data_IF_144277274314
#
_entry.id   IF_144277274314
#
_cell.length_a   1.000
_cell.length_b   1.000
_cell.length_c   1.000
_cell.angle_alpha   90.00
_cell.angle_beta   90.00
_cell.angle_gamma   90.00
#
_symmetry.space_group_name_H-M   'P 1'
#
loop_
_entity.id
_entity.type
_entity.pdbx_description
1 polymer ?
#
# COMPACT_ATOMS: atom_id res chain seq x y z
N UNK A 1 26.81 -12.86 10.15
CA UNK A 1 25.60 -12.61 9.31
C UNK A 1 25.65 -12.38 7.81
N UNK A 2 26.49 -11.44 7.45
CA UNK A 2 27.55 -10.80 6.24
C UNK A 2 27.56 -11.61 5.82
N UNK A 3 29.05 -12.68 6.22
CA UNK A 3 29.56 -13.46 5.70
C UNK A 3 28.80 -14.57 4.69
N UNK A 4 27.85 -15.44 5.65
CA UNK A 4 26.70 -16.18 4.41
C UNK A 4 26.03 -15.61 3.77
N UNK A 5 25.72 -14.14 4.08
CA UNK A 5 25.37 -13.68 2.80
C UNK A 5 26.13 -13.02 1.71
N UNK A 6 26.97 -13.04 1.54
CA UNK A 6 28.84 -13.07 0.69
C UNK A 6 28.91 -14.44 -0.24
N UNK A 7 28.56 -15.39 0.47
CA UNK A 7 28.70 -16.77 0.31
C UNK A 7 27.40 -17.03 -0.79
N UNK A 8 26.28 -17.32 -0.56
CA UNK A 8 25.41 -17.25 -0.62
C UNK A 8 25.27 -16.10 -2.79
N UNK A 9 25.82 -15.01 -2.23
CA UNK A 9 25.76 -14.67 -3.33
C UNK A 9 26.43 -15.10 -4.55
N UNK A 10 28.01 -15.03 -3.93
CA UNK A 10 28.28 -16.47 -4.52
C UNK A 10 28.10 -17.34 -5.25
N UNK A 11 27.60 -17.78 -4.79
CA UNK A 11 26.89 -18.97 -5.32
C UNK A 11 25.40 -19.04 -6.29
N UNK A 12 24.94 -17.50 -6.04
CA UNK A 12 24.00 -17.34 -7.24
C UNK A 12 24.56 -17.13 -8.37
N UNK A 13 25.59 -16.51 -8.23
CA UNK A 13 26.36 -15.84 -9.24
C UNK A 13 27.15 -16.77 -10.06
N UNK A 14 27.66 -17.68 -9.28
CA UNK A 14 27.98 -18.74 -10.14
C UNK A 14 27.52 -19.91 -10.39
N UNK A 15 26.27 -19.98 -10.25
CA UNK A 15 25.16 -20.54 -10.55
C UNK A 15 24.84 -20.25 -11.89
N UNK A 16 24.43 -18.25 -12.22
CA UNK A 16 23.83 -17.89 -13.24
C UNK A 16 25.04 -18.12 -14.13
N UNK A 17 26.48 -18.06 -14.15
CA UNK A 17 27.60 -18.27 -15.28
C UNK A 17 27.41 -19.71 -15.55
N UNK A 18 26.66 -20.82 -14.47
CA UNK A 18 26.78 -22.33 -15.48
C UNK A 18 25.44 -22.15 -16.31
N UNK A 19 24.60 -21.62 -15.53
CA UNK A 19 22.84 -21.66 -16.64
C UNK A 19 23.05 -20.91 -17.62
N UNK A 20 23.92 -19.28 -18.05
CA UNK A 20 24.37 -19.19 -19.39
C UNK A 20 24.99 -20.16 -20.53
N UNK A 21 25.59 -21.63 -19.84
CA UNK A 21 26.10 -22.66 -20.74
C UNK A 21 25.05 -23.62 -21.09
N UNK A 22 23.86 -23.72 -20.20
CA UNK A 22 23.10 -24.99 -20.43
C UNK A 22 21.71 -24.71 -20.92
N UNK A 23 21.08 -23.30 -21.24
CA UNK A 23 19.38 -22.65 -21.30
C UNK A 23 19.99 -21.25 -21.75
N UNK A 24 19.65 -21.50 -23.38
CA UNK A 24 19.95 -20.10 -24.25
C UNK A 24 18.44 -19.46 -23.90
N UNK A 25 17.53 -19.55 -23.33
CA UNK A 25 15.95 -19.13 -22.95
C UNK A 25 15.79 -18.75 -22.10
N UNK A 26 16.12 -19.09 -20.84
CA UNK A 26 15.92 -18.41 -19.75
C UNK A 26 16.26 -17.33 -19.40
N UNK A 27 15.69 -16.20 -19.62
CA UNK A 27 16.42 -14.81 -19.72
C UNK A 27 17.53 -14.68 -18.25
N UNK A 28 18.69 -13.82 -18.86
CA UNK A 28 19.18 -13.46 -17.98
C UNK A 28 18.40 -12.81 -16.94
N UNK A 29 18.76 -12.90 -15.42
CA UNK A 29 17.99 -12.16 -14.42
C UNK A 29 19.02 -11.22 -13.38
N UNK A 30 18.52 -10.24 -13.49
CA UNK A 30 19.50 -9.12 -12.57
C UNK A 30 19.44 -9.38 -11.06
N UNK A 31 20.38 -9.54 -10.65
CA UNK A 31 21.47 -10.00 -9.21
C UNK A 31 21.11 -8.40 -8.74
N UNK A 32 20.54 -8.40 -7.63
CA UNK A 32 20.44 -6.97 -6.47
C UNK A 32 21.18 -8.07 -5.21
N UNK A 33 22.35 -7.15 -4.79
CA UNK A 33 22.97 -7.84 -3.59
C UNK A 33 22.51 -7.33 -2.46
N UNK A 34 22.00 -8.06 -1.52
CA UNK A 34 21.18 -7.88 -0.39
C UNK A 34 22.22 -6.77 0.51
N UNK A 35 21.67 -5.73 0.90
CA UNK A 35 22.10 -4.81 1.93
C UNK A 35 21.13 -4.92 3.83
N UNK A 36 21.83 -5.49 4.90
CA UNK A 36 21.41 -5.51 5.39
C UNK A 36 21.13 -4.45 6.09
N UNK A 37 19.96 -4.94 7.52
CA UNK A 37 19.64 -4.01 8.03
C UNK A 37 20.47 -3.98 9.47
N UNK A 38 21.74 -3.51 9.47
CA UNK A 38 22.86 -3.83 10.21
C UNK A 38 23.96 -2.89 10.50
N UNK A 39 24.57 -2.31 11.31
CA UNK A 39 25.25 -1.36 11.29
C UNK A 39 26.38 -1.85 9.89
N UNK A 40 26.71 -0.32 9.57
CA UNK A 40 27.74 -0.22 8.64
C UNK A 40 29.12 -0.88 8.53
N UNK A 41 29.50 -0.45 10.19
CA UNK A 41 30.77 -0.99 10.78
C UNK A 41 30.93 -2.89 10.71
N UNK A 42 29.51 -3.31 10.29
CA UNK A 42 29.39 -4.79 10.60
C UNK A 42 29.24 -5.27 9.52
N UNK A 43 29.03 -4.83 8.24
CA UNK A 43 28.99 -5.06 7.23
C UNK A 43 30.01 -4.68 5.99
N UNK A 44 30.83 -3.78 6.93
CA UNK A 44 31.83 -3.16 5.86
C UNK A 44 32.68 -3.53 4.83
N UNK A 45 32.98 -4.98 5.46
CA UNK A 45 33.75 -6.17 4.55
C UNK A 45 33.24 -6.69 3.71
N UNK A 46 32.19 -7.16 3.50
CA UNK A 46 31.17 -7.70 2.78
C UNK A 46 30.84 -6.23 1.78
N UNK A 47 30.47 -4.83 1.90
CA UNK A 47 30.52 -3.77 1.12
C UNK A 47 31.40 -4.00 0.23
N UNK A 48 32.67 -3.66 1.04
CA UNK A 48 34.00 -3.21 0.14
C UNK A 48 34.40 -4.88 -1.08
N UNK A 49 33.91 -5.83 -0.48
CA UNK A 49 34.03 -7.19 -1.16
C UNK A 49 32.79 -6.92 -2.56
N UNK A 50 31.72 -6.67 -2.41
CA UNK A 50 31.00 -6.31 -3.34
C UNK A 50 31.62 -5.27 -4.59
N UNK A 51 32.29 -4.09 -3.94
CA UNK A 51 32.61 -3.35 -4.59
C UNK A 51 33.68 -4.10 -5.70
N UNK A 52 34.86 -4.62 -4.90
CA UNK A 52 36.00 -5.15 -5.28
C UNK A 52 35.68 -6.33 -6.32
N UNK A 53 35.23 -7.13 -6.11
CA UNK A 53 35.13 -8.58 -6.59
C UNK A 53 33.83 -8.94 -7.37
N UNK A 54 32.85 -8.33 -6.66
CA UNK A 54 31.67 -8.80 -7.21
C UNK A 54 30.49 -7.53 -7.96
N UNK A 55 31.66 -6.60 -8.46
CA UNK A 55 30.81 -5.44 -9.28
C UNK A 55 30.53 -5.59 -10.48
N UNK A 56 30.83 -6.25 -11.32
CA UNK A 56 30.44 -6.35 -12.86
C UNK A 56 28.98 -7.28 -12.78
N UNK A 57 29.14 -8.04 -11.71
CA UNK A 57 28.14 -9.44 -11.87
C UNK A 57 26.51 -8.41 -10.89
N UNK A 58 26.57 -8.16 -10.46
CA UNK A 58 25.49 -7.22 -9.62
C UNK A 58 25.12 -5.84 -10.56
N UNK A 59 23.70 -6.08 -10.63
CA UNK A 59 22.52 -4.81 -11.27
C UNK A 59 22.30 -3.68 -10.40
N UNK A 60 22.02 -4.05 -8.94
CA UNK A 60 21.41 -3.72 -7.91
C UNK A 60 21.92 -3.62 -6.61
N UNK A 61 21.39 -3.12 -5.49
CA UNK A 61 20.90 -3.15 -4.55
C UNK A 61 20.01 -3.12 -3.41
N UNK A 62 19.65 -4.33 -2.92
CA UNK A 62 18.68 -4.86 -2.17
C UNK A 62 18.70 -4.19 -0.76
N UNK A 63 17.85 -2.78 -0.63
CA UNK A 63 18.11 -1.67 0.51
C UNK A 63 16.92 -2.75 1.80
N UNK A 64 17.26 -3.62 3.19
CA UNK A 64 16.10 -4.22 3.88
C UNK A 64 16.18 -2.99 5.10
N UNK A 65 16.79 -2.02 5.53
CA UNK A 65 17.12 -0.69 6.30
C UNK A 65 17.02 0.39 5.51
N UNK A 66 15.89 1.43 5.17
CA UNK A 66 16.63 3.10 4.54
C UNK A 66 17.24 3.37 5.73
N UNK A 67 17.84 3.47 6.79
CA UNK A 67 18.59 4.18 6.90
C UNK A 67 20.40 3.75 6.54
N UNK A 68 20.60 3.09 6.56
CA UNK A 68 22.02 2.06 6.06
C UNK A 68 22.29 2.46 5.23
N UNK A 69 21.46 3.91 3.93
CA UNK A 69 22.21 4.49 2.59
C UNK A 69 23.55 5.79 2.98
N UNK A 70 23.36 5.99 3.87
CA UNK A 70 24.55 7.22 4.66
C UNK A 70 26.01 6.71 4.12
N UNK A 71 26.48 5.57 3.51
CA UNK A 71 27.75 4.96 3.51
C UNK A 71 27.82 3.85 2.66
N UNK A 72 27.55 4.54 1.53
CA UNK A 72 27.82 3.19 0.40
C UNK A 72 29.20 3.37 -0.19
N UNK A 73 29.92 2.58 -0.64
CA UNK A 73 31.34 2.88 -1.44
C UNK A 73 31.28 3.30 -2.99
N UNK A 74 31.86 4.04 -3.05
CA UNK A 74 32.02 4.61 -4.66
C UNK A 74 31.70 4.09 -5.72
N UNK A 75 32.17 2.26 -5.79
CA UNK A 75 31.84 1.43 -6.53
C UNK A 75 30.80 1.22 -7.17
N UNK A 76 29.79 1.52 -6.11
CA UNK A 76 28.49 0.96 -6.14
C UNK A 76 27.40 2.24 -5.80
N UNK A 77 27.74 3.53 -5.96
CA UNK A 77 27.01 4.55 -5.95
C UNK A 77 25.87 4.76 -7.09
N UNK A 78 26.26 4.31 -8.16
CA UNK A 78 25.87 3.75 -9.50
C UNK A 78 24.62 3.14 -9.75
N UNK A 79 24.37 2.50 -8.80
CA UNK A 79 23.84 1.13 -8.92
C UNK A 79 22.44 1.44 -8.33
N UNK A 80 21.42 1.28 -8.96
CA UNK A 80 19.66 1.47 -8.45
C UNK A 80 19.55 0.49 -7.10
N UNK A 81 19.00 1.27 -6.20
CA UNK A 81 18.73 0.97 -4.89
C UNK A 81 17.50 0.70 -4.83
N UNK A 82 16.73 -0.87 -4.65
CA UNK A 82 15.84 -1.60 -4.51
C UNK A 82 15.26 -1.74 -2.72
N UNK A 83 14.31 -0.72 -2.63
CA UNK A 83 13.95 -0.49 -1.13
C UNK A 83 12.85 -2.18 -0.93
N UNK A 84 13.38 -2.86 0.30
CA UNK A 84 12.80 -3.76 0.64
C UNK A 84 11.94 -3.64 1.82
N UNK A 85 11.99 -2.38 2.42
CA UNK A 85 10.57 -1.67 3.32
C UNK A 85 9.59 -2.20 2.79
N UNK A 86 8.31 -1.97 3.56
CA UNK A 86 6.72 -1.38 2.99
C UNK A 86 6.84 -0.87 4.10
N UNK A 87 6.52 0.80 2.97
CA UNK A 87 6.11 1.85 3.68
C UNK A 87 4.95 1.83 3.27
N UNK A 88 4.54 2.75 4.55
CA UNK A 88 2.97 2.74 5.21
C UNK A 88 2.38 3.61 4.37
N UNK A 89 2.74 4.62 4.33
CA UNK A 89 2.14 5.74 3.12
C UNK A 89 3.47 6.55 3.18
N UNK A 90 2.52 7.36 2.00
CA UNK A 90 3.39 8.20 0.69
C UNK A 90 4.71 8.91 1.30
N UNK A 91 4.56 9.65 3.06
CA UNK A 91 5.85 10.19 3.34
C UNK A 91 7.01 9.28 3.89
N UNK A 92 6.54 8.32 4.07
CA UNK A 92 7.66 7.26 4.21
C UNK A 92 8.67 6.94 3.08
N UNK A 93 7.62 6.97 1.88
CA UNK A 93 8.82 6.98 0.37
C UNK A 93 9.25 8.42 -0.02
N UNK A 94 8.76 9.34 0.68
CA UNK A 94 9.50 10.71 0.10
C UNK A 94 10.35 10.81 0.67
N UNK A 95 10.46 10.35 2.17
CA UNK A 95 11.53 10.20 2.82
C UNK A 95 12.51 9.09 2.62
N UNK A 96 12.28 7.58 1.90
CA UNK A 96 13.46 7.31 1.25
C UNK A 96 13.88 7.38 -0.15
N UNK A 97 13.28 8.32 -0.78
CA UNK A 97 13.58 8.82 -1.84
C UNK A 97 15.06 9.77 -1.44
N UNK A 98 14.53 10.77 -0.30
CA UNK A 98 15.51 12.00 0.16
C UNK A 98 16.81 11.16 0.93
N UNK A 99 16.88 9.68 1.01
CA UNK A 99 17.64 9.06 1.25
C UNK A 99 18.37 8.08 0.02
N UNK A 100 17.83 8.48 -0.89
CA UNK A 100 18.72 8.30 -2.59
C UNK A 100 17.67 6.63 -2.85
N UNK A 101 17.36 6.00 -2.23
CA UNK A 101 15.63 4.98 -2.36
C UNK A 101 15.67 5.18 -4.22
N UNK A 102 15.82 3.99 -5.25
CA UNK A 102 14.97 4.17 -5.99
C UNK A 102 14.15 3.76 -6.49
N UNK A 103 13.85 2.17 -6.24
CA UNK A 103 12.45 1.43 -6.45
C UNK A 103 11.72 0.93 -5.36
N UNK A 104 10.81 0.68 -5.44
CA UNK A 104 9.74 0.48 -3.66
C UNK A 104 9.11 -0.31 -4.35
N UNK A 105 8.44 -0.81 -3.35
CA UNK A 105 7.93 -1.73 -3.01
C UNK A 105 5.99 -0.66 -2.58
N UNK A 106 4.77 -0.78 -2.55
CA UNK A 106 4.03 -0.29 -2.44
C UNK A 106 2.29 -1.01 -1.94
N UNK A 107 2.82 -1.61 -0.65
CA UNK A 107 1.33 -2.46 -0.08
C UNK A 107 0.29 -1.18 0.26
N UNK A 108 0.48 -0.50 0.69
CA UNK A 108 -0.50 0.29 0.66
C UNK A 108 -1.47 0.87 0.02
N UNK A 109 -1.59 0.47 -1.16
CA UNK A 109 -2.25 0.53 -2.00
C UNK A 109 -3.38 -0.49 -2.03
N UNK A 110 -3.13 -1.88 -1.89
CA UNK A 110 -3.37 -2.66 -1.71
C UNK A 110 -4.73 -2.77 -0.37
N UNK A 111 -4.18 -2.02 0.76
CA UNK A 111 -4.69 -1.68 1.63
C UNK A 111 -5.58 -0.95 2.19
N UNK A 112 -5.70 0.36 1.19
CA UNK A 112 -6.40 1.03 0.72
C UNK A 112 -7.35 0.80 0.40
N UNK A 113 -7.23 -0.13 -1.02
CA UNK A 113 -8.36 -0.81 -2.07
C UNK A 113 -9.15 -1.42 -1.09
N UNK A 114 -8.59 -2.26 0.16
CA UNK A 114 -9.50 -3.34 0.28
C UNK A 114 -10.43 -2.64 1.29
N UNK A 115 -9.52 -1.48 2.16
CA UNK A 115 -10.35 -0.56 3.20
C UNK A 115 -11.31 0.55 2.49
N UNK A 116 -11.59 -0.07 1.08
CA UNK A 116 -12.58 1.18 0.31
C UNK A 116 -12.07 2.19 0.49
N UNK A 117 -11.06 3.18 0.31
CA UNK A 117 -10.45 4.04 -0.05
C UNK A 117 -9.83 4.93 -1.62
N UNK A 118 -10.42 5.86 -1.61
CA UNK A 118 -9.92 6.05 -2.89
C UNK A 118 -8.55 7.39 -2.61
N UNK A 119 -7.61 7.10 -2.75
CA UNK A 119 -6.42 7.95 -2.73
C UNK A 119 -6.83 9.12 -3.11
N UNK A 120 -5.91 10.41 -2.22
CA UNK A 120 -6.44 11.86 -3.28
C UNK A 120 -5.31 13.18 -2.90
N UNK A 121 -4.16 12.07 -2.59
CA UNK A 121 -2.74 12.95 -2.44
C UNK A 121 -2.29 13.55 -4.08
N UNK A 122 -1.06 14.39 -3.84
CA UNK A 122 -0.91 14.53 -4.63
C UNK A 122 0.76 15.44 -4.26
N UNK A 123 1.77 15.06 -5.60
CA UNK A 123 2.94 15.78 -5.39
C UNK A 123 3.57 16.52 -6.68
N UNK A 124 4.02 17.33 -6.90
CA UNK A 124 3.98 18.82 -5.26
C UNK A 124 2.33 18.94 -5.07
N UNK A 125 2.52 19.00 -3.88
CA UNK A 125 1.26 19.77 -3.52
C UNK A 125 1.00 20.91 -4.14
N UNK A 126 -0.80 20.95 -4.31
CA UNK A 126 -1.11 22.26 -4.90
C UNK A 126 -2.07 22.77 -4.26
N UNK A 127 -1.64 23.71 -3.19
CA UNK A 127 -2.55 24.42 -2.22
C UNK A 127 -3.69 24.93 -2.81
N UNK A 128 -4.86 24.71 -2.31
CA UNK A 128 -6.21 26.01 -2.54
C UNK A 128 -5.58 27.22 -1.67
N UNK A 129 -6.47 28.08 -2.38
CA UNK A 129 -6.24 29.14 -2.11
C UNK A 129 -6.71 29.46 -0.10
N UNK A 130 -6.04 29.72 0.75
CA UNK A 130 -5.81 29.99 2.24
C UNK A 130 -7.32 30.36 2.34
N UNK A 131 -8.27 29.45 2.30
CA UNK A 131 -10.05 29.89 3.11
C UNK A 131 -9.61 29.47 4.69
N UNK A 132 -9.54 31.05 5.49
CA UNK A 132 -9.85 31.43 6.88
C UNK A 132 -8.54 30.61 7.52
N UNK A 133 -7.62 30.96 7.69
CA UNK A 133 -6.73 31.20 8.98
C UNK A 133 -6.14 29.63 9.72
N UNK A 134 -7.37 29.02 9.19
CA UNK A 134 -6.40 27.37 9.94
C UNK A 134 -6.13 26.09 8.93
N UNK A 135 -5.35 25.77 9.19
CA UNK A 135 -5.03 24.90 8.02
C UNK A 135 -5.10 23.42 8.89
N UNK A 136 -5.88 23.38 8.33
CA UNK A 136 -6.67 21.88 8.25
C UNK A 136 -5.44 20.87 7.69
N UNK A 137 -5.11 19.82 8.00
CA UNK A 137 -4.22 18.79 7.54
C UNK A 137 -4.80 17.74 6.82
N UNK A 138 -4.77 17.97 6.09
CA UNK A 138 -5.82 17.26 4.45
C UNK A 138 -5.52 16.01 4.38
N UNK A 139 -6.59 14.50 5.00
CA UNK A 139 -6.37 13.45 4.72
C UNK A 139 -5.82 12.57 3.50
N UNK A 140 -4.85 11.65 3.63
CA UNK A 140 -4.25 11.32 2.21
C UNK A 140 -5.12 10.36 1.11
N UNK A 141 -6.58 10.41 1.29
CA UNK A 141 -7.95 9.52 0.79
C UNK A 141 -8.96 9.68 1.96
N UNK A 142 -9.84 9.46 0.86
CA UNK A 142 -11.54 9.53 0.88
C UNK A 142 -12.16 7.72 1.43
N UNK A 143 -12.61 7.70 2.29
CA UNK A 143 -13.39 6.35 2.33
C UNK A 143 -15.06 6.62 1.82
N UNK A 144 -15.03 5.70 0.80
CA UNK A 144 -16.19 5.58 -0.41
C UNK A 144 -17.08 5.06 0.14
N UNK A 145 -17.49 4.54 1.46
CA UNK A 145 -18.20 3.63 1.80
C UNK A 145 -19.22 4.54 2.77
N UNK A 146 -19.45 5.40 3.16
CA UNK A 146 -20.30 6.10 3.97
C UNK A 146 -21.17 6.89 2.96
N UNK A 147 -22.60 6.97 3.49
CA UNK A 147 -23.96 6.95 2.81
C UNK A 147 -24.28 8.77 1.99
N UNK A 148 -22.69 9.23 2.48
CA UNK A 148 -22.74 10.57 2.10
C UNK A 148 -22.66 10.73 0.60
N UNK A 149 -22.24 9.84 0.18
CA UNK A 149 -21.31 9.38 -1.41
C UNK A 149 -22.85 8.89 -1.94
N UNK A 150 -23.88 8.18 -1.36
CA UNK A 150 -24.43 8.12 -2.19
C UNK A 150 -25.82 7.98 -2.86
N UNK A 151 -25.58 10.13 -3.18
CA UNK A 151 -26.03 10.93 -4.24
C UNK A 151 -25.14 11.85 -4.71
N UNK A 152 -23.90 11.36 -4.51
CA UNK A 152 -22.22 12.50 -5.47
C UNK A 152 -22.30 11.94 -6.60
N UNK A 153 -22.81 12.47 -7.46
CA UNK A 153 -22.55 12.14 -8.78
C UNK A 153 -20.88 13.15 -9.42
N UNK A 154 -20.14 13.57 -8.16
CA UNK A 154 -18.61 14.11 -8.81
C UNK A 154 -18.07 12.69 -9.26
N UNK A 155 -16.38 12.73 -9.84
CA UNK A 155 -15.59 11.70 -9.91
C UNK A 155 -15.04 11.57 -8.04
N UNK A 156 -14.41 10.87 -8.34
CA UNK A 156 -13.68 10.01 -7.45
C UNK A 156 -12.43 11.35 -6.45
N UNK A 157 -11.97 11.87 -7.92
CA UNK A 157 -11.02 13.00 -7.68
C UNK A 157 -11.31 14.48 -9.28
N UNK A 158 -11.22 15.33 -8.78
CA UNK A 158 -11.83 16.21 -10.09
C UNK A 158 -11.11 16.33 -11.23
N UNK A 159 -9.73 16.10 -11.19
CA UNK A 159 -8.98 16.19 -12.23
C UNK A 159 -8.34 14.72 -12.91
N UNK A 160 -8.23 13.87 -11.42
CA UNK A 160 -8.30 12.35 -12.16
C UNK A 160 -8.97 11.76 -13.75
N UNK A 161 -7.79 11.50 -14.33
CA UNK A 161 -7.83 11.34 -15.65
C UNK A 161 -8.40 9.34 -15.77
N UNK A 162 -8.43 8.59 -14.94
CA UNK A 162 -8.22 7.19 -14.77
C UNK A 162 -9.69 6.76 -15.39
N UNK A 163 -9.67 5.16 -15.84
CA UNK A 163 -10.83 4.78 -15.69
C UNK A 163 -12.00 5.31 -15.11
N UNK A 164 -11.89 4.73 -13.65
CA UNK A 164 -13.04 5.08 -12.68
C UNK A 164 -13.30 6.65 -12.66
N UNK A 165 -12.59 7.35 -12.47
CA UNK A 165 -12.89 8.52 -12.39
C UNK A 165 -13.78 9.77 -13.75
N UNK A 166 -13.74 9.01 -15.17
CA UNK A 166 -13.73 9.31 -16.18
C UNK A 166 -15.33 8.65 -16.37
N UNK A 167 -15.54 7.75 -15.90
CA UNK A 167 -16.82 6.92 -16.49
C UNK A 167 -17.48 6.44 -15.46
N UNK A 168 -17.49 6.58 -14.24
CA UNK A 168 -17.99 6.69 -12.68
C UNK A 168 -18.28 7.83 -11.69
N UNK A 169 -18.65 7.47 -10.85
CA UNK A 169 -18.88 8.91 -10.14
C UNK A 169 -19.10 7.86 -8.67
N UNK A 170 -18.63 8.50 -7.41
CA UNK A 170 -19.21 8.16 -6.34
C UNK A 170 -20.23 7.50 -5.86
N UNK A 171 -21.18 8.07 -6.12
CA UNK A 171 -22.55 7.00 -5.69
C UNK A 171 -22.39 5.99 -6.35
N UNK A 172 -22.05 5.55 -7.43
CA UNK A 172 -22.12 4.39 -8.27
C UNK A 172 -21.03 3.42 -7.41
N UNK A 173 -19.68 3.87 -6.94
CA UNK A 173 -18.51 3.27 -6.28
C UNK A 173 -19.14 3.25 -4.80
N UNK A 174 -19.86 3.49 -4.36
CA UNK A 174 -20.37 3.68 -2.84
C UNK A 174 -21.32 2.42 -2.67
N UNK A 175 -22.16 2.08 -3.83
CA UNK A 175 -23.26 1.44 -4.20
C UNK A 175 -22.69 0.20 -4.14
N UNK A 176 -21.90 0.23 -5.14
CA UNK A 176 -21.09 -1.16 -5.54
C UNK A 176 -20.11 -1.59 -3.81
N UNK A 177 -19.66 -0.97 -3.43
CA UNK A 177 -18.98 -1.26 -1.91
C UNK A 177 -20.06 -1.85 -1.04
N UNK A 178 -20.88 -0.86 -0.74
CA UNK A 178 -22.35 -1.56 -0.03
C UNK A 178 -23.02 -2.53 -0.66
N UNK A 179 -22.76 -2.81 -1.76
CA UNK A 179 -23.28 -4.41 -2.04
C UNK A 179 -22.97 -5.63 -2.15
N UNK A 180 -21.51 -4.99 -1.90
CA UNK A 180 -19.99 -5.93 -1.61
C UNK A 180 -19.81 -6.73 -3.01
N UNK A 181 -20.08 -5.58 -4.09
CA UNK A 181 -19.63 -6.09 -5.92
C UNK A 181 -18.51 -6.13 -5.98
N UNK A 182 -17.63 -7.30 -6.62
CA UNK A 182 -15.71 -7.20 -6.72
C UNK A 182 -15.92 -5.80 -7.53
N UNK A 183 -16.70 -5.15 -8.67
CA UNK A 183 -16.71 -4.13 -9.73
C UNK A 183 -15.70 -3.06 -8.55
N UNK A 184 -16.32 -2.48 -7.48
CA UNK A 184 -16.08 -1.53 -6.65
C UNK A 184 -14.32 -1.60 -6.17
N UNK A 185 -14.00 -2.56 -5.91
CA UNK A 185 -12.52 -2.81 -5.06
C UNK A 185 -11.33 -2.68 -6.33
N UNK A 186 -12.52 -2.91 -8.03
CA UNK A 186 -11.36 -2.72 -9.17
C UNK A 186 -11.20 -1.46 -9.58
N UNK A 187 -12.37 -0.91 -9.43
CA UNK A 187 -12.93 0.86 -9.55
C UNK A 187 -11.54 1.42 -8.97
N UNK A 188 -11.60 0.83 -7.85
CA UNK A 188 -10.53 1.64 -6.56
C UNK A 188 -9.25 1.31 -6.72
N UNK A 189 -8.80 0.29 -7.46
CA UNK A 189 -7.56 -0.37 -7.50
C UNK A 189 -7.13 0.46 -8.90
N UNK A 190 -8.09 0.39 -9.80
CA UNK A 190 -7.22 1.72 -11.09
C UNK A 190 -7.31 2.94 -10.82
N UNK A 191 -8.02 3.48 -9.58
CA UNK A 191 -7.89 4.78 -9.31
C UNK A 191 -6.72 5.31 -8.79
N UNK A 192 -6.31 4.00 -7.18
CA UNK A 192 -5.33 4.34 -6.36
C UNK A 192 -3.84 4.35 -7.28
N UNK A 193 -4.08 3.28 -8.54
CA UNK A 193 -2.88 3.02 -9.13
C UNK A 193 -2.64 4.23 -9.68
N UNK A 194 -3.28 5.37 -10.37
CA UNK A 194 -3.13 6.44 -11.05
C UNK A 194 -2.85 7.54 -10.19
N UNK A 195 -3.16 7.62 -8.86
CA UNK A 195 -2.71 8.46 -7.77
C UNK A 195 -1.16 8.39 -7.92
N UNK A 196 -0.89 7.25 -7.73
CA UNK A 196 0.48 6.27 -7.11
C UNK A 196 1.55 7.02 -8.31
N UNK A 197 0.99 6.56 -9.61
CA UNK A 197 1.37 7.16 -10.83
C UNK A 197 1.58 8.41 -11.39
N UNK A 198 0.49 9.24 -10.96
CA UNK A 198 0.97 10.54 -11.08
C UNK A 198 1.59 11.58 -10.18
N UNK A 199 1.57 10.56 -8.60
CA UNK A 199 2.72 11.09 -7.40
C UNK A 199 4.14 10.62 -8.16
N UNK A 200 4.38 9.55 -8.25
CA UNK A 200 6.02 9.52 -8.78
C UNK A 200 6.40 10.54 -9.73
N UNK A 201 5.53 10.74 -10.69
CA UNK A 201 5.79 11.30 -11.79
C UNK A 201 6.00 13.06 -11.38
N UNK A 202 5.11 13.00 -10.57
CA UNK A 202 5.55 14.89 -9.96
C UNK A 202 6.77 15.14 -8.82
N UNK A 203 7.01 13.56 -8.05
CA UNK A 203 8.35 12.80 -7.54
C UNK A 203 9.50 13.42 -8.10
N UNK A 204 9.35 12.70 -9.39
CA UNK A 204 10.47 13.43 -10.28
C UNK A 204 10.27 14.59 -11.23
N UNK A 205 9.98 14.89 -11.49
CA UNK A 205 9.68 15.99 -11.71
C UNK A 205 10.60 17.13 -11.13
N UNK A 206 9.72 17.22 -9.81
CA UNK A 206 10.28 18.17 -8.85
C UNK A 206 11.86 17.89 -8.42
N UNK A 207 12.21 16.61 -8.68
CA UNK A 207 13.95 16.38 -8.21
C UNK A 207 14.68 16.95 -9.34
N UNK A 208 14.22 16.67 -10.39
CA UNK A 208 14.58 17.24 -11.90
C UNK A 208 14.67 18.90 -12.07
N UNK A 209 13.51 19.51 -11.20
CA UNK A 209 13.50 21.02 -10.96
C UNK A 209 14.33 21.13 -9.53
N UNK A 210 14.84 20.57 -9.03
CA UNK A 210 15.84 20.99 -7.45
C UNK A 210 15.24 21.67 -6.29
N UNK A 211 13.41 21.26 -6.44
CA UNK A 211 12.49 21.40 -5.58
C UNK A 211 12.07 20.85 -4.72
N UNK A 212 12.88 19.28 -4.62
CA UNK A 212 12.15 18.43 -3.94
C UNK A 212 11.91 18.51 -2.41
N UNK A 213 13.26 19.31 -2.03
CA UNK A 213 13.31 18.95 -0.17
C UNK A 213 12.06 19.96 0.22
N UNK A 214 11.92 21.13 -0.83
CA UNK A 214 10.67 22.30 -0.66
C UNK A 214 9.72 21.92 -0.82
N UNK A 215 9.28 21.01 -1.56
CA UNK A 215 8.04 20.29 -2.06
C UNK A 215 7.67 19.14 -0.72
N UNK A 216 8.45 18.27 -0.32
CA UNK A 216 8.71 17.39 0.46
C UNK A 216 8.11 17.84 2.03
N UNK A 217 8.52 19.03 2.44
CA UNK A 217 8.33 19.59 3.33
C UNK A 217 6.80 20.38 3.34
N UNK A 218 6.46 21.00 2.43
CA UNK A 218 5.01 21.16 2.04
C UNK A 218 4.18 19.86 2.18
N UNK A 219 4.56 18.83 1.63
CA UNK A 219 3.74 17.91 1.41
C UNK A 219 3.28 16.94 2.91
N UNK A 220 4.30 17.14 3.94
CA UNK A 220 4.35 16.66 5.22
C UNK A 220 3.90 17.74 6.29
N UNK A 221 3.27 19.08 5.64
CA UNK A 221 2.93 20.12 6.46
C UNK A 221 1.13 19.80 5.91
N UNK A 222 0.79 19.62 4.88
CA UNK A 222 -0.47 19.63 4.24
C UNK A 222 -1.27 18.24 4.60
N UNK A 223 -0.48 17.36 4.71
CA UNK A 223 -1.37 15.82 4.36
C UNK A 223 -0.97 15.48 5.96
N UNK A 224 -2.24 14.56 6.18
CA UNK A 224 -1.66 13.66 7.32
C UNK A 224 -0.69 12.55 6.81
N UNK A 225 -0.18 11.71 7.86
CA UNK A 225 0.46 10.96 7.84
C UNK A 225 -0.09 9.14 7.68
N UNK A 226 -1.07 9.18 8.30
CA UNK A 226 -2.04 8.11 8.25
C UNK A 226 -2.99 8.40 7.31
N UNK A 227 -3.58 6.90 6.47
CA UNK A 227 -4.31 6.52 6.10
C UNK A 227 -5.83 6.57 6.51
N UNK A 228 -7.05 7.26 6.15
CA UNK A 228 -8.07 7.23 6.65
C UNK A 228 -8.40 5.95 7.60
N UNK A 229 -9.52 6.08 8.44
CA UNK A 229 -9.77 4.77 9.21
C UNK A 229 -10.44 3.51 8.28
N UNK A 230 -10.09 2.29 8.48
CA UNK A 230 -10.41 1.22 7.94
C UNK A 230 -11.80 1.13 8.09
N UNK A 231 -12.74 1.46 7.47
CA UNK A 231 -14.70 0.62 7.78
C UNK A 231 -14.74 -0.40 7.09
N UNK A 232 -13.63 -0.96 6.37
CA UNK A 232 -14.50 -2.33 5.56
C UNK A 232 -13.35 -3.25 5.18
N UNK A 233 -13.54 -4.05 5.33
CA UNK A 233 -13.10 -5.58 5.04
C UNK A 233 -12.33 -6.44 4.03
N UNK A 234 -12.31 -5.44 2.70
CA UNK A 234 -11.68 -6.04 1.16
C UNK A 234 -12.67 -7.05 0.95
N UNK A 235 -12.55 -7.08 0.04
CA UNK A 235 -13.69 -8.01 -0.69
C UNK A 235 -13.39 -9.36 -0.42
N UNK A 236 -14.60 -9.65 -0.75
CA UNK A 236 -14.85 -11.69 -0.20
C UNK A 236 -13.57 -12.32 -0.95
N UNK A 237 -12.99 -13.35 0.40
CA UNK A 237 -11.94 -13.79 -0.11
C UNK A 237 -12.07 -15.47 -0.27
N UNK A 238 -12.16 -16.32 -1.05
CA UNK A 238 -12.84 -17.40 -1.03
C UNK A 238 -11.39 -18.10 -0.34
N UNK A 239 -11.91 -19.32 0.41
CA UNK A 239 -10.92 -20.26 1.05
C UNK A 239 -9.78 -20.32 0.31
N UNK A 240 -9.90 -21.39 -0.98
CA UNK A 240 -9.13 -21.36 -2.28
C UNK A 240 -8.06 -20.34 -2.60
N UNK A 241 -8.10 -19.29 -2.70
CA UNK A 241 -7.43 -18.23 -2.89
C UNK A 241 -6.78 -17.60 -1.86
N UNK A 242 -6.68 -17.97 -0.53
CA UNK A 242 -5.77 -17.55 0.58
C UNK A 242 -5.51 -19.22 1.28
N UNK A 243 -4.59 -19.74 1.35
CA UNK A 243 -4.41 -20.41 2.24
C UNK A 243 -3.50 -19.36 3.70
N UNK A 244 -3.62 -19.64 5.06
CA UNK A 244 -2.87 -19.39 5.71
C UNK A 244 -1.77 -19.84 5.71
N UNK A 245 -0.32 -19.39 5.37
CA UNK A 245 1.08 -20.08 5.16
C UNK A 245 1.52 -19.90 6.11
N UNK A 246 1.22 -19.17 7.44
CA UNK A 246 2.31 -18.98 8.81
C UNK A 246 1.65 -19.44 9.54
N UNK A 247 2.06 -19.90 10.89
CA UNK A 247 1.81 -20.65 12.16
C UNK A 247 0.94 -19.38 13.01
N UNK A 248 1.08 -18.11 12.51
CA UNK A 248 0.47 -17.12 13.36
C UNK A 248 -0.47 -16.39 12.94
N UNK A 249 -0.66 -16.77 11.28
CA UNK A 249 -1.89 -16.01 10.48
C UNK A 249 -2.90 -16.38 11.02
N UNK A 250 -3.85 -15.07 10.97
CA UNK A 250 -5.54 -15.35 11.13
C UNK A 250 -5.89 -15.94 10.10
N UNK A 251 -6.69 -16.43 10.26
CA UNK A 251 -7.96 -16.91 9.53
C UNK A 251 -8.80 -16.20 8.46
N UNK A 252 -8.40 -15.56 7.43
CA UNK A 252 -9.12 -14.40 6.69
C UNK A 252 -10.69 -14.57 6.24
N UNK A 253 -10.99 -15.76 6.19
CA UNK A 253 -12.22 -16.24 6.67
C UNK A 253 -12.64 -16.97 7.68
N UNK A 254 -13.40 -15.73 8.83
CA UNK A 254 -13.88 -16.13 9.98
C UNK A 254 -15.36 -17.35 9.56
N UNK A 255 -15.35 -18.40 10.47
CA UNK A 255 -16.55 -19.54 9.73
C UNK A 255 -17.86 -18.39 9.57
N UNK A 256 -18.66 -18.70 9.15
CA UNK A 256 -19.98 -18.11 8.93
C UNK A 256 -20.93 -19.10 10.06
N UNK A 257 -20.72 -20.33 10.37
CA UNK A 257 -21.66 -20.49 11.66
C UNK A 257 -20.71 -21.04 12.86
N UNK A 258 -21.02 -20.35 13.74
CA UNK A 258 -20.41 -20.99 15.37
C UNK A 258 -21.04 -22.33 15.57
N UNK A 259 -20.48 -22.77 16.86
CA UNK A 259 -21.34 -24.07 17.91
C UNK A 259 -23.00 -23.30 17.36
N UNK A 260 -24.00 -24.26 17.10
CA UNK A 260 -25.43 -23.85 17.49
C UNK A 260 -25.84 -23.21 18.96
N UNK A 261 -25.53 -23.87 19.84
CA UNK A 261 -25.43 -23.77 21.08
C UNK A 261 -24.84 -22.19 21.32
N UNK A 262 -23.67 -21.38 20.83
CA UNK A 262 -23.03 -20.50 20.87
C UNK A 262 -23.92 -19.23 20.35
N UNK A 263 -24.87 -19.62 18.93
CA UNK A 263 -25.62 -18.78 18.19
C UNK A 263 -26.79 -18.70 19.18
N UNK A 264 -27.48 -20.02 19.54
CA UNK A 264 -28.46 -19.69 20.22
C UNK A 264 -28.45 -18.64 21.49
N UNK A 265 -27.11 -18.81 22.24
CA UNK A 265 -27.65 -17.66 23.36
C UNK A 265 -27.32 -16.36 22.54
N UNK A 266 -26.49 -16.27 21.55
CA UNK A 266 -26.29 -14.58 20.81
C UNK A 266 -27.18 -14.26 20.02
N UNK A 267 -28.42 -15.13 19.57
CA UNK A 267 -29.34 -15.70 19.47
C UNK A 267 -30.46 -14.85 20.85
N UNK A 268 -30.73 -15.23 21.58
CA UNK A 268 -31.13 -14.87 22.52
C UNK A 268 -30.89 -13.48 23.35
N UNK A 269 -29.55 -13.51 23.38
CA UNK A 269 -29.12 -12.05 24.09
C UNK A 269 -29.39 -11.06 22.75
N UNK A 270 -29.65 -11.14 21.79
CA UNK A 270 -29.87 -10.38 20.36
C UNK A 270 -31.57 -10.41 20.10
N UNK A 271 -32.01 -9.64 20.59
CA UNK A 271 -33.25 -9.12 20.24
C UNK A 271 -34.08 -9.50 21.11
N UNK A 272 -34.94 -8.82 22.09
CA UNK A 272 -36.45 -9.02 22.12
C UNK A 272 -37.20 -8.76 21.05
N UNK A 273 -37.69 -9.74 20.15
CA UNK A 273 -38.54 -9.51 19.07
C UNK A 273 -40.35 -9.34 19.61
N UNK A 274 -40.40 -8.13 18.91
CA UNK A 274 -41.48 -7.58 18.98
C UNK A 274 -42.80 -8.41 19.41
N UNK A 275 -43.66 -8.64 20.43
CA UNK A 275 -44.53 -9.45 20.47
C UNK A 275 -45.40 -9.46 19.25
N UNK A 276 -46.11 -10.03 19.09
CA UNK A 276 -46.92 -10.29 18.23
C UNK A 276 -49.01 -9.40 18.28
N UNK A 277 -48.44 -8.40 19.18
CA UNK A 277 -49.10 -7.47 19.85
C UNK A 277 -48.67 -6.06 19.73
N UNK A 278 -47.33 -5.87 19.16
CA UNK A 278 -46.49 -4.74 19.39
C UNK A 278 -47.56 -3.74 17.94
N UNK A 279 -46.98 -2.27 18.32
CA UNK A 279 -47.63 -1.40 17.22
C UNK A 279 -47.11 -0.36 16.40
N UNK A 280 -47.79 -0.13 15.23
CA UNK A 280 -46.88 0.29 14.22
C UNK A 280 -45.82 1.31 14.48
N UNK A 281 -45.68 2.00 15.63
CA UNK A 281 -45.03 2.80 16.37
C UNK A 281 -43.65 1.95 16.54
N UNK A 282 -43.94 0.98 17.43
CA UNK A 282 -43.13 0.28 18.00
C UNK A 282 -41.86 -0.13 17.24
N UNK A 283 -42.32 -0.17 15.72
CA UNK A 283 -41.56 -1.01 14.63
C UNK A 283 -40.85 0.17 14.04
N UNK A 284 -41.28 1.53 14.19
CA UNK A 284 -40.32 2.65 13.90
C UNK A 284 -39.39 2.85 14.64
N UNK A 285 -39.74 2.86 15.70
CA UNK A 285 -38.20 3.29 16.87
C UNK A 285 -37.39 1.97 16.70
N UNK A 286 -37.84 0.88 16.68
CA UNK A 286 -36.66 -0.23 16.65
C UNK A 286 -35.68 -0.69 15.25
N UNK A 287 -36.15 0.38 13.74
CA UNK A 287 -35.92 -0.03 12.60
C UNK A 287 -36.02 -1.06 12.22
N UNK A 288 -36.67 -1.09 10.76
CA UNK A 288 -36.63 -2.22 10.32
C UNK A 288 -35.72 -3.21 9.22
N UNK A 289 -34.80 -4.25 9.57
CA UNK A 289 -33.81 -4.71 9.47
C UNK A 289 -32.54 -3.70 9.46
N UNK A 290 -31.27 -4.25 10.34
CA UNK A 290 -30.05 -4.67 10.24
C UNK A 290 -30.00 -5.56 10.00
N UNK A 291 -29.41 -6.09 8.75
CA UNK A 291 -29.44 -7.64 8.29
C UNK A 291 -28.37 -8.60 9.48
N UNK A 292 -28.53 -9.10 9.79
CA UNK A 292 -27.48 -10.12 10.28
C UNK A 292 -26.39 -10.73 9.55
#
# INVERSE_FOLDING_TARGET
MSDRTAVWLKDIIAGRRSLDKTIKERGQFAIFAPVLPISVELQRFYLEQLGDEMRSEIQGLAMYDPLSITKIPKELENLPRLSMSEPANPQCILREIQHGLDIFTIPFIGIATDAGIALDFSFPVRPPEPMNGTILRKPLGVDMRPSSHARDLSPLRPECKCYACTKHHRAYLQHLLAANEMLGWVLLQIHNHQVVDEFFAGTRASIGAGTFDEDYRVFEKFYDPDLPERTGQGPRVRGYQCKSEGPSELKKNPTAYGRLDDVREKLAEAVSLPSPAADAKDFEDQGFAKAV
#
